data_IF_908090376024
#
_entry.id   IF_908090376024
#
_cell.length_a   1.000
_cell.length_b   1.000
_cell.length_c   1.000
_cell.angle_alpha   90.00
_cell.angle_beta   90.00
_cell.angle_gamma   90.00
#
_symmetry.space_group_name_H-M   'P 1'
#
loop_
_entity.id
_entity.type
_entity.pdbx_description
1 polymer ?
#
# COMPACT_ATOMS: atom_id res chain seq x y z
N UNK A 1 12.52 -27.34 0.57
CA UNK A 1 11.16 -27.55 0.00
C UNK A 1 10.98 -26.43 -0.61
N UNK A 2 10.96 -25.90 -1.85
CA UNK A 2 10.14 -24.66 -1.99
C UNK A 2 8.82 -24.79 -2.10
N UNK A 3 8.15 -23.81 -1.02
CA UNK A 3 6.18 -24.04 -1.41
C UNK A 3 5.79 -23.73 -2.84
N UNK A 4 4.97 -24.34 -3.33
CA UNK A 4 4.23 -23.44 -4.79
C UNK A 4 3.92 -22.21 -4.18
N UNK A 5 4.44 -21.16 -5.65
CA UNK A 5 3.79 -20.10 -5.39
C UNK A 5 2.80 -19.96 -6.52
N UNK A 6 1.29 -19.33 -6.18
CA UNK A 6 0.60 -18.82 -6.83
C UNK A 6 0.47 -17.46 -6.79
N UNK A 7 -0.18 -17.53 -8.08
CA UNK A 7 0.23 -15.42 -8.35
C UNK A 7 -1.47 -15.58 -9.07
N UNK A 8 -2.10 -14.58 -8.34
CA UNK A 8 -3.18 -13.76 -9.35
C UNK A 8 -3.14 -12.47 -9.33
N UNK A 9 -3.52 -12.47 -10.55
CA UNK A 9 -3.21 -11.04 -11.42
C UNK A 9 -4.13 -9.98 -10.73
N UNK A 10 -4.37 -9.32 -10.14
CA UNK A 10 -5.43 -7.95 -9.57
C UNK A 10 -5.22 -7.10 -10.10
N UNK A 11 -4.12 -6.59 -11.30
CA UNK A 11 -3.86 -5.18 -11.45
C UNK A 11 -4.67 -4.56 -12.47
N UNK A 12 -5.65 -4.90 -13.17
CA UNK A 12 -7.00 -4.70 -13.72
C UNK A 12 -8.01 -4.13 -13.20
N UNK A 13 -8.47 -4.54 -11.76
CA UNK A 13 -10.04 -4.57 -11.31
C UNK A 13 -9.56 -3.91 -9.62
N UNK A 14 -10.67 -3.16 -9.40
CA UNK A 14 -10.61 -2.26 -7.98
C UNK A 14 -10.72 -3.63 -6.85
N UNK A 15 -10.17 -4.05 -6.09
CA UNK A 15 -8.88 -4.67 -5.30
C UNK A 15 -10.01 -4.13 -3.92
N UNK A 16 -10.58 -4.76 -3.04
CA UNK A 16 -11.39 -5.25 -1.80
C UNK A 16 -10.48 -5.72 -1.05
N UNK A 17 -10.13 -5.02 0.12
CA UNK A 17 -9.36 -5.81 1.09
C UNK A 17 -10.02 -5.83 2.38
N UNK A 18 -10.63 -6.89 3.23
CA UNK A 18 -11.39 -6.89 4.41
C UNK A 18 -10.66 -7.54 5.21
N UNK A 19 -10.20 -7.19 6.50
CA UNK A 19 -10.13 -8.56 7.73
C UNK A 19 -11.49 -8.64 8.36
N UNK A 20 -11.51 -9.85 8.23
CA UNK A 20 -12.37 -10.37 9.29
C UNK A 20 -11.81 -11.00 10.63
N UNK A 21 -12.19 -10.09 11.61
CA UNK A 21 -11.61 -10.41 12.98
C UNK A 21 -11.70 -12.10 13.49
N UNK A 22 -11.12 -12.51 14.39
CA UNK A 22 -11.86 -13.99 15.17
C UNK A 22 -13.27 -13.51 15.31
N UNK A 23 -14.27 -15.10 15.43
CA UNK A 23 -15.53 -15.42 15.93
C UNK A 23 -15.68 -15.94 16.80
N UNK A 24 -16.32 -16.93 18.03
CA UNK A 24 -16.21 -17.86 18.35
C UNK A 24 -16.32 -19.40 17.68
N UNK A 25 -16.43 -19.36 16.45
CA UNK A 25 -16.12 -20.81 15.63
C UNK A 25 -15.63 -20.14 14.43
N UNK A 26 -14.57 -19.01 14.18
CA UNK A 26 -14.04 -18.83 12.58
C UNK A 26 -12.91 -18.08 13.51
N UNK A 27 -11.58 -18.25 12.38
CA UNK A 27 -10.31 -17.68 12.98
C UNK A 27 -10.15 -16.41 12.10
N UNK A 28 -9.60 -15.35 12.26
CA UNK A 28 -8.95 -14.22 11.60
C UNK A 28 -8.99 -14.77 10.28
N UNK A 29 -9.31 -13.96 9.19
CA UNK A 29 -9.53 -13.98 7.58
C UNK A 29 -9.05 -12.82 7.00
N UNK A 30 -7.81 -12.17 6.38
CA UNK A 30 -7.57 -11.32 5.72
C UNK A 30 -8.32 -12.00 4.27
N UNK A 31 -8.92 -11.01 3.68
CA UNK A 31 -9.78 -11.10 2.19
C UNK A 31 -9.85 -10.72 1.31
N UNK A 32 -9.14 -11.20 0.20
CA UNK A 32 -8.70 -10.07 -1.53
C UNK A 32 -9.65 -10.32 -2.28
N UNK A 33 -10.53 -9.91 -2.49
CA UNK A 33 -11.57 -9.91 -3.31
C UNK A 33 -11.54 -8.95 -5.07
N UNK A 34 -10.77 -9.68 -6.42
CA UNK A 34 -10.80 -8.78 -7.39
C UNK A 34 -10.77 -9.67 -8.69
N UNK A 35 -11.01 -9.16 -10.20
CA UNK A 35 -10.93 -10.10 -11.03
C UNK A 35 -11.97 -11.19 -10.65
N UNK A 36 -13.35 -11.34 -10.43
CA UNK A 36 -14.04 -12.29 -9.87
C UNK A 36 -13.36 -13.67 -9.55
N UNK A 37 -12.06 -13.42 -8.84
CA UNK A 37 -11.62 -13.99 -7.79
C UNK A 37 -11.87 -13.43 -6.46
N UNK A 38 -11.99 -14.27 -5.36
CA UNK A 38 -11.61 -14.24 -4.21
C UNK A 38 -10.49 -15.05 -3.61
N UNK A 39 -9.41 -14.55 -2.74
CA UNK A 39 -8.57 -14.99 -1.61
C UNK A 39 -8.38 -14.79 -0.90
N UNK A 40 -8.83 -15.96 0.42
CA UNK A 40 -8.76 -15.99 1.88
C UNK A 40 -7.72 -16.93 2.43
N UNK A 41 -7.04 -15.79 3.20
CA UNK A 41 -6.12 -16.28 4.42
C UNK A 41 -6.46 -16.73 5.34
N UNK A 42 -6.31 -17.59 6.13
CA UNK A 42 -6.63 -17.98 7.49
C UNK A 42 -5.37 -17.38 7.84
N UNK A 43 -5.26 -16.29 8.87
CA UNK A 43 -3.65 -15.46 9.68
C UNK A 43 -3.97 -15.27 11.04
N UNK A 44 -2.95 -15.12 11.46
CA UNK A 44 -3.34 -14.53 13.04
C UNK A 44 -3.27 -12.70 12.92
N UNK A 45 -3.37 -12.25 14.14
CA UNK A 45 -3.31 -10.84 14.38
C UNK A 45 -1.57 -10.09 14.12
N UNK A 46 -0.52 -11.29 14.40
CA UNK A 46 1.09 -11.21 14.46
C UNK A 46 1.20 -11.39 13.12
N UNK A 47 1.06 -12.40 12.23
CA UNK A 47 0.72 -12.13 11.13
C UNK A 47 0.13 -10.98 10.20
N UNK A 48 -1.02 -10.17 10.55
CA UNK A 48 -1.41 -9.00 10.07
C UNK A 48 -0.50 -7.92 10.43
N UNK A 49 0.09 -7.75 10.99
CA UNK A 49 0.63 -6.86 11.52
C UNK A 49 2.07 -7.06 11.08
N UNK A 50 2.73 -8.46 10.41
CA UNK A 50 3.44 -8.42 9.64
C UNK A 50 3.21 -8.20 8.08
N UNK A 51 1.97 -7.90 8.12
CA UNK A 51 1.76 -7.94 6.01
C UNK A 51 1.56 -6.52 6.22
N UNK A 52 0.92 -5.45 7.32
CA UNK A 52 1.03 -4.28 7.69
C UNK A 52 1.98 -3.15 7.04
N UNK A 53 2.97 -3.99 8.11
CA UNK A 53 4.17 -3.45 8.07
C UNK A 53 5.60 -3.71 7.03
N UNK A 54 4.89 -4.33 5.98
CA UNK A 54 5.64 -4.95 4.85
C UNK A 54 4.95 -4.15 4.00
N UNK A 55 3.49 -3.84 3.64
CA UNK A 55 2.96 -2.88 2.91
C UNK A 55 2.99 -1.52 2.90
N UNK A 56 3.37 -0.81 4.23
CA UNK A 56 3.20 -0.12 4.66
C UNK A 56 5.10 0.88 4.29
N UNK A 57 6.11 0.08 4.23
CA UNK A 57 7.44 0.06 4.08
C UNK A 57 7.45 -0.01 2.83
N UNK A 58 6.77 -0.39 1.80
CA UNK A 58 6.88 -0.73 0.40
C UNK A 58 6.63 0.48 -0.08
N UNK A 59 5.21 0.79 0.64
CA UNK A 59 4.59 2.35 0.15
C UNK A 59 5.32 3.58 0.68
N UNK A 60 6.32 3.52 1.64
CA UNK A 60 6.49 4.61 2.30
C UNK A 60 7.91 4.92 1.01
N UNK A 61 8.89 3.37 0.92
CA UNK A 61 9.82 3.79 -0.37
C UNK A 61 9.41 4.16 -1.39
N UNK A 62 8.27 3.68 -2.20
CA UNK A 62 7.83 4.07 -3.06
C UNK A 62 6.84 5.37 -3.50
N UNK A 63 6.69 6.27 -2.13
CA UNK A 63 6.50 7.54 -1.78
C UNK A 63 7.19 8.43 -1.88
N UNK A 64 8.71 7.65 -1.63
CA UNK A 64 9.79 9.03 -1.67
C UNK A 64 10.21 9.11 -2.82
N UNK A 65 8.84 9.00 -3.81
CA UNK A 65 9.64 9.39 -5.60
C UNK A 65 8.76 10.62 -5.92
N UNK A 66 8.40 11.38 -5.40
CA UNK A 66 8.00 12.60 -4.79
C UNK A 66 9.00 13.39 -3.97
N UNK A 67 10.09 13.48 -4.36
CA UNK A 67 11.51 13.81 -4.42
C UNK A 67 11.50 15.42 -3.39
N UNK A 68 11.83 15.50 -2.34
CA UNK A 68 12.57 16.79 -1.65
C UNK A 68 12.65 17.96 -2.46
N UNK A 69 13.55 17.21 -3.42
CA UNK A 69 14.25 18.57 -4.73
C UNK A 69 13.02 18.99 -5.73
N UNK A 70 11.89 18.51 -5.75
CA UNK A 70 10.84 19.63 -6.66
C UNK A 70 10.35 20.26 -6.04
N UNK A 71 10.09 20.16 -4.10
CA UNK A 71 9.61 20.90 -3.37
C UNK A 71 10.95 22.01 -2.71
N UNK A 72 12.02 21.70 -3.37
CA UNK A 72 13.29 22.91 -3.07
C UNK A 72 12.96 23.97 -4.46
N UNK A 73 12.44 23.33 -5.55
CA UNK A 73 13.16 23.86 -6.59
C UNK A 73 11.81 24.52 -6.65
N UNK A 74 10.65 24.14 -6.63
CA UNK A 74 9.11 24.89 -6.25
C UNK A 74 9.77 26.50 -5.36
N UNK A 75 10.38 26.04 -4.02
CA UNK A 75 10.49 26.50 -3.43
C UNK A 75 11.15 27.89 -3.84
N UNK A 76 12.44 27.39 -4.67
CA UNK A 76 13.47 28.63 -5.16
C UNK A 76 12.85 29.42 -6.31
N UNK A 77 12.43 28.49 -7.03
CA UNK A 77 10.96 29.62 -8.06
C UNK A 77 10.23 30.62 -7.89
N UNK A 78 9.50 30.01 -6.30
CA UNK A 78 8.89 30.93 -6.02
C UNK A 78 9.54 32.35 -5.41
N UNK A 79 10.43 32.03 -4.51
CA UNK A 79 11.26 33.00 -4.05
C UNK A 79 12.02 33.83 -5.30
N UNK A 80 12.41 33.49 -6.25
CA UNK A 80 12.56 33.94 -7.55
C UNK A 80 11.66 34.72 -8.10
N UNK A 81 10.01 34.50 -8.03
CA UNK A 81 9.44 35.32 -8.41
C UNK A 81 8.82 36.21 -7.43
N UNK A 82 9.10 36.11 -6.31
CA UNK A 82 8.97 37.55 -5.23
C UNK A 82 9.85 38.53 -5.42
N UNK A 83 11.18 37.85 -5.45
CA UNK A 83 12.30 38.65 -5.63
C UNK A 83 11.91 39.79 -7.02
N UNK A 84 11.42 39.08 -7.74
CA UNK A 84 11.48 39.59 -9.35
C UNK A 84 10.19 40.64 -9.58
N UNK A 85 9.38 40.54 -8.79
CA UNK A 85 8.03 41.47 -8.37
C UNK A 85 7.01 41.04 -9.21
N UNK A 86 6.71 39.40 -9.84
CA UNK A 86 5.83 39.40 -10.79
C UNK A 86 4.62 38.84 -9.78
N UNK A 87 4.45 39.36 -8.92
CA UNK A 87 3.23 38.69 -8.31
C UNK A 87 2.07 39.41 -7.90
#
# INVERSE_FOLDING_TARGET
MTMPEFTVDLSRDIVHVKVKPEDRWDPTELVISGAGTTVRLQVTDDDLAEIAETIRTHLERVRYHETPDQQRILNAELDAAIENGVA
#
